data_IF_406607148113
#
_entry.id   IF_406607148113
#
_cell.length_a   1.000
_cell.length_b   1.000
_cell.length_c   1.000
_cell.angle_alpha   90.00
_cell.angle_beta   90.00
_cell.angle_gamma   90.00
#
_symmetry.space_group_name_H-M   'P 1'
#
loop_
_entity.id
_entity.type
_entity.pdbx_description
1 polymer ?
#
# COMPACT_ATOMS: atom_id res chain seq x y z
N UNK A 1 -4.36 -7.59 38.75
CA UNK A 1 -3.02 -7.11 38.54
C UNK A 1 -2.54 -6.13 38.82
N UNK A 2 -1.71 -6.00 39.82
CA UNK A 2 -1.78 -3.95 40.13
C UNK A 2 -0.60 -3.33 39.31
N UNK A 3 -0.20 -2.37 39.16
CA UNK A 3 0.41 -1.44 38.34
C UNK A 3 1.67 -0.95 38.90
N UNK A 4 1.58 -0.74 40.12
CA UNK A 4 2.97 -0.23 41.43
C UNK A 4 3.97 -1.16 41.38
N UNK A 5 3.92 -2.36 41.43
CA UNK A 5 5.44 -3.11 41.36
C UNK A 5 6.43 -3.03 40.64
N UNK A 6 6.39 -2.33 39.42
CA UNK A 6 7.62 -2.42 38.85
C UNK A 6 8.39 -1.76 39.20
N UNK A 7 9.55 -2.15 39.78
CA UNK A 7 10.73 -1.46 39.83
C UNK A 7 11.64 -1.65 38.95
N UNK A 8 12.46 0.16 39.17
CA UNK A 8 13.35 1.07 38.31
C UNK A 8 14.38 -0.33 36.87
N UNK A 9 14.55 -1.59 37.30
CA UNK A 9 15.10 -2.59 36.51
C UNK A 9 14.49 -2.89 35.73
N UNK A 10 13.01 -3.34 36.14
CA UNK A 10 11.98 -3.83 34.74
C UNK A 10 12.16 -2.64 33.49
N UNK A 11 12.18 -1.59 33.94
CA UNK A 11 12.56 -0.22 32.27
C UNK A 11 13.21 -0.57 31.60
N UNK A 12 14.56 -0.87 31.98
CA UNK A 12 15.72 -0.83 31.27
C UNK A 12 15.56 -2.44 30.31
N UNK A 13 15.24 -3.42 30.42
CA UNK A 13 14.94 -4.65 29.63
C UNK A 13 13.94 -4.20 28.91
N UNK A 14 12.45 -3.45 29.22
CA UNK A 14 11.49 -2.98 28.40
C UNK A 14 12.32 -1.97 27.11
N UNK A 15 13.02 -0.89 27.48
CA UNK A 15 13.91 0.04 26.92
C UNK A 15 14.70 -0.84 25.41
N UNK A 16 15.01 -2.04 26.22
CA UNK A 16 16.21 -2.97 25.62
C UNK A 16 14.90 -4.08 24.18
N UNK A 17 14.27 -4.29 24.98
CA UNK A 17 13.04 -4.94 23.86
C UNK A 17 12.84 -4.33 22.95
N UNK A 18 12.20 -3.02 23.49
CA UNK A 18 11.94 -2.16 21.89
C UNK A 18 12.84 -1.36 21.31
N UNK A 19 13.90 -1.78 21.55
CA UNK A 19 15.29 -1.39 20.28
C UNK A 19 15.18 -2.63 20.09
N UNK A 20 15.23 -3.45 19.96
CA UNK A 20 15.10 -4.98 19.55
C UNK A 20 14.07 -5.10 18.39
N UNK A 21 12.55 -4.45 19.11
CA UNK A 21 11.78 -4.87 17.66
C UNK A 21 11.51 -4.02 16.47
N UNK A 22 12.50 -2.57 17.17
CA UNK A 22 12.59 -1.61 15.83
C UNK A 22 13.43 -1.89 14.42
N UNK A 23 14.11 -3.24 14.61
CA UNK A 23 14.99 -3.78 13.17
C UNK A 23 14.47 -4.69 12.49
N UNK A 24 13.16 -5.12 13.07
CA UNK A 24 12.82 -6.02 12.07
C UNK A 24 10.91 -5.58 11.90
N UNK A 25 10.28 -5.12 10.71
CA UNK A 25 9.72 -4.97 10.06
C UNK A 25 9.28 -3.84 9.08
N UNK A 26 9.12 -3.57 8.34
CA UNK A 26 8.55 -2.67 7.09
C UNK A 26 6.88 -2.75 7.07
N UNK A 27 5.82 -2.09 7.82
CA UNK A 27 4.56 -2.05 7.14
C UNK A 27 3.83 -0.97 8.11
N UNK A 28 3.29 0.14 7.48
CA UNK A 28 2.04 0.86 7.70
C UNK A 28 1.24 0.87 9.33
N UNK A 29 1.58 0.62 10.14
CA UNK A 29 1.10 0.94 11.11
C UNK A 29 1.85 1.89 12.44
N UNK A 30 2.91 2.50 11.65
CA UNK A 30 3.49 3.47 12.74
C UNK A 30 3.13 4.99 13.13
N UNK A 31 2.08 5.16 11.90
CA UNK A 31 1.16 6.24 11.44
C UNK A 31 0.57 6.53 13.03
N UNK A 32 -0.42 6.11 13.36
CA UNK A 32 -1.61 6.57 13.94
C UNK A 32 -0.85 6.87 15.59
N UNK A 33 0.09 6.49 16.04
CA UNK A 33 0.58 6.28 17.26
C UNK A 33 1.49 7.60 17.90
N UNK A 34 2.24 8.46 16.54
CA UNK A 34 2.48 9.37 17.02
C UNK A 34 1.86 10.83 16.97
N UNK A 35 0.47 10.78 17.06
CA UNK A 35 -0.44 12.13 16.99
C UNK A 35 -0.86 12.33 18.30
N UNK A 36 -0.31 11.55 19.41
CA UNK A 36 -1.11 12.29 20.87
C UNK A 36 -0.06 11.93 21.58
N UNK A 37 1.49 12.19 21.08
CA UNK A 37 2.53 12.60 22.11
C UNK A 37 3.07 14.55 22.04
N UNK A 38 2.82 15.13 21.70
CA UNK A 38 3.14 16.30 21.32
C UNK A 38 2.28 17.20 21.93
N UNK A 39 2.13 17.69 23.19
CA UNK A 39 2.09 18.80 23.91
C UNK A 39 2.62 18.57 25.18
N UNK A 40 3.65 19.34 25.17
CA UNK A 40 4.30 19.62 26.46
C UNK A 40 5.60 20.78 26.22
N UNK A 41 5.67 21.45 26.83
CA UNK A 41 6.94 22.63 26.53
C UNK A 41 7.40 23.29 24.85
N UNK A 42 6.43 24.66 24.78
CA UNK A 42 7.98 25.71 24.60
C UNK A 42 6.99 26.86 25.29
N UNK A 43 7.71 27.92 25.28
CA UNK A 43 7.48 28.85 25.85
C UNK A 43 7.28 30.36 25.05
N UNK A 44 6.32 31.43 25.23
CA UNK A 44 6.54 32.31 24.90
C UNK A 44 6.80 33.30 24.08
N UNK A 45 5.88 33.64 22.97
CA UNK A 45 6.59 34.23 21.53
C UNK A 45 5.14 35.22 21.34
N UNK A 46 5.15 36.75 21.82
CA UNK A 46 4.38 37.78 21.59
C UNK A 46 3.64 37.64 20.10
N UNK A 47 2.08 38.09 20.56
CA UNK A 47 0.88 38.08 19.78
C UNK A 47 1.02 39.04 18.73
N UNK A 48 1.25 38.87 17.76
CA UNK A 48 0.77 40.18 16.61
C UNK A 48 -0.76 40.79 16.70
N UNK A 49 -0.91 42.06 16.01
CA UNK A 49 -2.68 42.51 16.23
C UNK A 49 -3.81 42.57 15.64
N UNK A 50 -4.56 41.97 16.14
CA UNK A 50 -6.02 41.56 15.51
C UNK A 50 -5.97 42.43 14.26
N UNK A 51 -7.08 42.39 13.24
CA UNK A 51 -7.09 43.00 11.97
C UNK A 51 -8.66 43.68 12.24
N UNK A 52 -8.75 44.65 11.69
CA UNK A 52 -10.16 45.30 11.61
C UNK A 52 -11.00 45.19 10.91
N UNK A 53 -12.02 45.16 11.60
CA UNK A 53 -12.97 44.38 10.06
C UNK A 53 -14.13 45.68 10.26
N UNK A 54 -14.35 46.28 8.88
CA UNK A 54 -14.87 47.39 8.89
C UNK A 54 -17.19 46.94 8.22
N UNK A 55 -17.65 47.40 8.65
CA UNK A 55 -18.84 47.54 8.08
C UNK A 55 -19.96 47.26 8.83
N UNK A 56 -20.81 47.72 9.91
CA UNK A 56 -22.30 47.26 10.19
C UNK A 56 -23.19 48.77 9.55
N UNK A 57 -24.21 48.26 8.64
CA UNK A 57 -25.11 49.61 8.57
C UNK A 57 -25.77 49.29 9.85
N UNK A 58 -26.93 50.81 9.41
CA UNK A 58 -27.51 51.55 10.15
C UNK A 58 -28.67 51.10 11.14
N UNK A 59 -28.83 51.64 12.46
CA UNK A 59 -30.36 51.42 12.89
C UNK A 59 -31.54 51.89 12.29
N UNK A 60 -32.52 51.52 11.88
CA UNK A 60 -33.89 52.48 11.77
C UNK A 60 -34.23 53.26 12.86
N UNK A 61 -34.79 54.13 12.68
CA UNK A 61 -35.53 55.39 14.07
C UNK A 61 -36.82 54.49 14.66
N UNK A 62 -36.61 54.91 15.83
CA UNK A 62 -37.81 54.75 16.58
C UNK A 62 -39.26 55.42 16.25
N UNK A 63 -40.07 54.59 16.53
CA UNK A 63 -41.93 55.22 16.31
C UNK A 63 -42.83 54.37 17.13
N UNK A 64 -43.92 55.09 17.57
CA UNK A 64 -44.45 55.00 19.25
C UNK A 64 -45.24 53.56 19.15
N UNK A 65 -44.79 53.35 20.36
CA UNK A 65 -46.28 52.45 20.92
C UNK A 65 -47.39 52.17 20.55
N UNK A 66 -48.01 51.15 20.24
CA UNK A 66 -49.20 50.76 21.01
C UNK A 66 -48.73 48.87 21.69
N UNK A 67 -49.62 48.50 22.50
CA UNK A 67 -49.83 47.16 23.27
C UNK A 67 -49.65 46.10 23.20
N UNK A 68 -49.23 45.37 23.60
CA UNK A 68 -49.02 43.61 23.18
C UNK A 68 -48.02 42.78 24.52
N UNK A 69 -48.29 42.94 25.65
CA UNK A 69 -47.61 42.16 26.72
C UNK A 69 -48.03 41.12 26.75
N UNK A 70 -47.23 40.40 26.14
CA UNK A 70 -47.07 38.54 26.15
C UNK A 70 -47.21 38.41 27.54
N UNK A 71 -48.03 37.92 27.85
CA UNK A 71 -48.06 37.58 29.97
C UNK A 71 -47.13 36.55 29.78
N UNK A 72 -45.90 36.57 30.32
CA UNK A 72 -45.50 35.30 30.88
C UNK A 72 -46.58 34.69 32.10
N UNK A 73 -46.62 33.57 31.81
CA UNK A 73 -47.65 32.54 32.90
C UNK A 73 -47.17 32.54 34.02
N UNK A 74 -48.06 33.55 35.32
CA UNK A 74 -47.71 33.73 36.39
C UNK A 74 -47.43 32.64 37.62
N UNK A 75 -46.82 31.56 36.97
CA UNK A 75 -46.16 30.89 37.71
C UNK A 75 -44.86 30.45 37.76
N UNK A 76 -44.35 31.37 37.56
CA UNK A 76 -42.91 31.60 37.45
C UNK A 76 -42.35 32.81 39.07
N UNK A 77 -43.50 33.25 39.68
CA UNK A 77 -43.43 34.11 41.04
C UNK A 77 -44.00 33.72 42.27
N UNK A 78 -44.39 32.04 42.23
CA UNK A 78 -45.13 31.68 43.31
C UNK A 78 -43.65 30.93 44.59
N UNK A 79 -44.50 31.47 45.64
CA UNK A 79 -43.01 30.54 46.64
C UNK A 79 -43.06 29.06 46.38
N UNK A 80 -41.77 28.85 46.69
CA UNK A 80 -41.78 27.51 45.87
C UNK A 80 -41.95 26.49 47.59
N UNK A 81 -43.05 26.03 47.92
CA UNK A 81 -43.03 25.02 48.83
C UNK A 81 -42.52 24.01 48.82
N UNK A 82 -42.84 23.25 50.08
CA UNK A 82 -41.48 21.62 49.99
C UNK A 82 -42.41 20.66 49.29
N UNK A 83 -43.90 20.64 49.00
CA UNK A 83 -44.49 20.06 47.93
C UNK A 83 -44.49 20.68 46.61
N UNK A 84 -43.74 21.15 46.28
CA UNK A 84 -42.95 21.93 45.01
C UNK A 84 -41.99 21.11 44.73
N UNK A 85 -41.31 20.97 45.54
CA UNK A 85 -40.07 20.12 45.60
C UNK A 85 -40.20 18.85 45.45
N UNK A 86 -41.23 18.64 46.08
CA UNK A 86 -41.64 16.91 46.22
C UNK A 86 -41.89 16.49 44.95
N UNK A 87 -43.06 17.70 44.26
CA UNK A 87 -43.27 17.15 43.11
C UNK A 87 -42.43 17.36 41.73
N UNK A 88 -41.29 17.98 41.99
CA UNK A 88 -40.26 18.13 41.08
C UNK A 88 -39.14 17.31 40.59
N UNK A 89 -39.38 16.27 41.97
CA UNK A 89 -38.88 14.60 42.02
C UNK A 89 -39.48 14.18 41.40
N UNK A 90 -40.91 13.85 41.80
CA UNK A 90 -41.49 12.45 41.29
C UNK A 90 -42.04 12.12 39.61
N UNK A 91 -41.77 13.27 39.01
CA UNK A 91 -41.57 12.88 37.30
C UNK A 91 -40.98 13.96 36.54
N UNK A 92 -39.64 12.65 36.03
CA UNK A 92 -38.46 12.52 34.94
C UNK A 92 -38.02 11.74 34.33
N UNK A 93 -38.34 11.22 33.43
CA UNK A 93 -38.12 10.63 31.66
C UNK A 93 -37.35 11.90 31.60
N UNK A 94 -37.19 13.52 31.55
CA UNK A 94 -37.00 15.14 31.36
C UNK A 94 -35.34 14.81 31.13
N UNK A 95 -35.41 14.96 29.99
CA UNK A 95 -33.78 15.54 29.38
C UNK A 95 -32.94 15.96 30.51
N UNK A 96 -31.64 15.46 30.12
CA UNK A 96 -30.54 15.81 30.90
C UNK A 96 -30.12 17.72 31.41
N UNK A 97 -30.68 18.20 30.17
CA UNK A 97 -30.67 19.73 30.14
C UNK A 97 -31.68 20.35 31.35
N UNK A 98 -32.91 19.18 31.16
CA UNK A 98 -34.16 20.23 32.72
C UNK A 98 -33.66 19.75 34.30
N UNK A 99 -32.61 18.27 33.74
CA UNK A 99 -31.87 18.40 35.67
C UNK A 99 -31.20 19.28 36.26
N UNK A 100 -30.00 19.37 34.92
CA UNK A 100 -29.19 20.16 35.51
C UNK A 100 -29.55 21.75 35.75
N UNK A 101 -31.01 22.45 35.01
CA UNK A 101 -31.29 23.44 35.16
C UNK A 101 -31.77 23.37 36.54
N UNK A 102 -32.66 22.32 36.72
CA UNK A 102 -33.46 22.09 38.32
C UNK A 102 -32.44 21.83 39.26
N UNK A 103 -31.25 21.14 39.41
CA UNK A 103 -30.45 21.52 40.40
C UNK A 103 -29.33 22.89 40.53
N UNK A 104 -29.09 23.75 39.55
CA UNK A 104 -28.68 25.19 39.73
C UNK A 104 -29.81 25.95 40.13
N UNK A 105 -31.07 25.50 40.45
CA UNK A 105 -32.17 26.17 40.67
C UNK A 105 -32.75 25.86 42.30
N UNK A 106 -32.03 24.73 42.59
CA UNK A 106 -32.14 24.34 43.84
C UNK A 106 -31.26 24.97 44.60
N UNK A 107 -29.66 25.10 44.17
CA UNK A 107 -28.52 25.85 44.68
C UNK A 107 -28.81 27.22 45.13
N UNK A 108 -29.61 27.95 43.96
CA UNK A 108 -29.94 29.10 43.88
C UNK A 108 -30.54 29.76 45.11
N UNK A 109 -31.70 28.65 45.48
CA UNK A 109 -32.73 28.68 46.18
C UNK A 109 -32.07 28.36 47.71
N UNK A 110 -30.95 27.35 47.89
CA UNK A 110 -30.63 26.99 48.79
C UNK A 110 -29.62 28.50 49.08
N UNK A 111 -28.76 29.31 48.49
CA UNK A 111 -28.03 30.12 48.30
C UNK A 111 -28.90 31.43 48.95
N UNK A 112 -29.97 31.46 48.66
CA UNK A 112 -31.25 32.56 48.80
C UNK A 112 -31.73 32.01 50.00
N UNK A 113 -31.69 31.01 50.68
CA UNK A 113 -31.86 30.64 52.09
C UNK A 113 -30.59 31.08 53.17
N UNK A 114 -29.74 30.76 52.38
CA UNK A 114 -28.59 31.26 53.02
C UNK A 114 -27.82 32.57 53.75
N UNK A 115 -28.24 33.21 52.64
CA UNK A 115 -28.30 34.70 52.74
C UNK A 115 -29.47 35.44 53.03
N UNK A 116 -30.48 34.88 52.83
CA UNK A 116 -31.67 35.82 53.88
C UNK A 116 -31.49 35.75 54.92
N UNK A 117 -31.10 34.67 55.11
CA UNK A 117 -31.00 34.85 57.44
C UNK A 117 -30.43 36.08 58.23
N UNK A 118 -30.66 37.10 58.54
CA UNK A 118 -30.40 37.30 59.65
C UNK A 118 -31.12 37.06 61.23
N UNK A 119 -32.01 36.06 61.00
CA UNK A 119 -32.45 35.36 62.12
C UNK A 119 -32.35 33.75 62.13
N UNK A 120 -31.61 33.34 63.39
CA UNK A 120 -31.46 31.85 63.41
C UNK A 120 -32.47 30.62 63.23
N UNK A 121 -32.18 29.71 62.82
CA UNK A 121 -33.21 28.58 63.09
C UNK A 121 -33.10 27.34 62.22
N UNK A 122 -33.06 27.39 61.36
CA UNK A 122 -32.96 26.60 60.10
C UNK A 122 -32.42 26.49 58.93
N UNK A 123 -30.97 26.16 59.25
CA UNK A 123 -29.85 25.29 58.72
C UNK A 123 -30.00 24.67 58.19
N UNK A 124 -30.84 23.52 58.81
CA UNK A 124 -31.05 21.68 58.58
C UNK A 124 -31.54 22.04 57.02
N UNK A 125 -33.04 23.13 56.46
CA UNK A 125 -33.46 22.78 55.33
C UNK A 125 -32.54 23.31 54.37
N UNK A 126 -31.63 24.04 54.56
CA UNK A 126 -30.57 24.16 53.84
C UNK A 126 -29.42 23.23 53.50
N UNK A 127 -28.82 22.53 54.34
CA UNK A 127 -28.09 21.30 54.29
C UNK A 127 -28.83 19.88 53.32
N UNK A 128 -30.33 19.83 53.56
CA UNK A 128 -31.09 18.85 53.11
C UNK A 128 -31.91 19.66 51.44
N UNK A 129 -31.88 20.31 51.45
CA UNK A 129 -31.75 21.24 49.39
C UNK A 129 -30.44 20.97 49.34
N UNK A 130 -29.86 21.52 49.68
CA UNK A 130 -28.01 21.57 49.28
C UNK A 130 -27.49 19.88 48.61
N UNK A 131 -28.13 18.94 49.92
CA UNK A 131 -27.54 17.51 49.24
C UNK A 131 -28.73 16.77 48.14
N UNK A 132 -29.50 17.73 48.05
CA UNK A 132 -30.43 17.06 47.07
C UNK A 132 -30.66 17.49 45.56
N UNK A 133 -29.54 18.70 45.60
CA UNK A 133 -29.24 19.48 44.45
C UNK A 133 -27.23 18.87 43.83
N UNK A 134 -27.14 18.04 45.38
CA UNK A 134 -25.73 17.50 44.61
C UNK A 134 -26.29 16.42 44.09
N UNK A 135 -27.01 15.57 44.97
CA UNK A 135 -27.57 14.44 44.50
C UNK A 135 -27.97 14.36 42.97
N UNK A 136 -28.99 14.91 42.25
CA UNK A 136 -29.38 15.66 40.89
C UNK A 136 -28.23 15.50 40.71
N UNK A 137 -26.87 16.41 40.69
CA UNK A 137 -25.83 16.70 39.94
C UNK A 137 -24.94 15.03 40.01
N UNK A 138 -24.95 14.93 40.51
CA UNK A 138 -24.07 13.71 40.78
C UNK A 138 -25.25 12.76 39.53
N UNK A 139 -26.21 12.32 39.54
CA UNK A 139 -27.15 11.49 38.77
C UNK A 139 -26.72 11.99 37.28
N UNK A 140 -26.78 13.24 36.73
CA UNK A 140 -26.54 13.50 35.58
C UNK A 140 -25.07 13.34 34.83
N UNK A 141 -23.85 13.63 36.12
CA UNK A 141 -23.02 13.57 36.19
C UNK A 141 -22.57 11.71 35.56
N UNK A 142 -23.70 11.07 36.63
CA UNK A 142 -23.29 9.58 36.36
C UNK A 142 -24.21 9.33 34.88
N UNK A 143 -24.93 9.86 34.96
CA UNK A 143 -25.92 9.62 33.27
C UNK A 143 -24.75 9.99 32.06
N UNK A 144 -24.16 10.72 32.31
CA UNK A 144 -23.44 11.51 31.48
C UNK A 144 -22.38 10.54 31.05
N UNK A 145 -21.39 10.19 31.75
CA UNK A 145 -20.61 9.22 31.94
C UNK A 145 -21.18 7.63 31.29
N UNK A 146 -22.23 7.15 31.45
CA UNK A 146 -22.69 6.23 31.13
C UNK A 146 -23.07 6.16 29.55
N UNK A 147 -23.29 7.57 29.10
CA UNK A 147 -23.98 7.84 27.79
C UNK A 147 -22.35 8.19 26.90
N UNK A 148 -21.04 8.62 27.62
CA UNK A 148 -20.42 8.61 26.55
C UNK A 148 -19.98 7.53 26.70
N UNK A 149 -19.62 6.32 27.68
CA UNK A 149 -19.09 4.99 27.14
C UNK A 149 -20.11 3.86 26.38
N UNK A 150 -21.05 4.60 26.64
CA UNK A 150 -22.05 3.93 25.28
C UNK A 150 -21.99 4.26 24.14
N UNK A 151 -22.01 5.43 23.21
CA UNK A 151 -21.11 6.03 22.40
C UNK A 151 -20.35 6.05 22.08
N UNK A 152 -18.82 5.37 23.09
CA UNK A 152 -17.93 4.77 22.65
C UNK A 152 -17.93 3.16 22.46
N UNK A 153 -18.63 2.49 22.77
CA UNK A 153 -18.80 0.88 22.66
C UNK A 153 -19.20 1.11 21.07
N UNK A 154 -20.49 1.73 21.08
CA UNK A 154 -21.41 1.74 19.21
C UNK A 154 -20.16 2.14 18.28
N UNK A 155 -19.49 3.28 18.74
CA UNK A 155 -18.30 3.53 17.65
C UNK A 155 -17.30 2.54 17.39
N UNK A 156 -16.79 1.67 18.79
CA UNK A 156 -16.13 0.62 18.29
C UNK A 156 -16.17 -0.47 17.52
N UNK A 157 -17.83 -0.91 17.72
CA UNK A 157 -18.59 -2.02 17.33
C UNK A 157 -18.52 -1.39 15.76
N UNK A 158 -18.71 -0.29 15.38
CA UNK A 158 -19.04 0.12 13.98
C UNK A 158 -17.49 0.54 13.26
N UNK A 159 -16.28 0.62 13.65
CA UNK A 159 -15.21 0.81 13.63
C UNK A 159 -14.84 -1.19 13.11
N UNK A 160 -14.65 -2.12 14.41
CA UNK A 160 -14.68 -3.21 13.65
C UNK A 160 -15.67 -4.01 13.18
N UNK A 161 -16.93 -3.70 12.69
CA UNK A 161 -17.91 -4.59 11.54
C UNK A 161 -17.21 -4.10 9.88
N UNK A 162 -16.80 -2.48 10.36
CA UNK A 162 -15.89 -2.09 8.70
C UNK A 162 -14.94 -2.80 8.83
N UNK A 163 -13.54 -2.89 10.16
CA UNK A 163 -12.33 -3.84 9.76
C UNK A 163 -12.83 -5.36 9.63
N UNK A 164 -14.05 -5.78 9.88
CA UNK A 164 -14.45 -7.29 9.29
C UNK A 164 -14.67 -7.67 8.02
N UNK A 165 -15.94 -5.96 7.32
CA UNK A 165 -16.11 -6.04 6.06
C UNK A 165 -14.20 -6.09 5.26
N UNK A 166 -13.98 -5.63 5.51
CA UNK A 166 -12.32 -5.12 5.03
C UNK A 166 -12.01 -6.32 4.93
N UNK A 167 -11.67 -6.76 6.07
CA UNK A 167 -10.72 -8.65 6.38
C UNK A 167 -11.56 -9.35 5.34
N UNK A 168 -12.97 -9.66 4.78
CA UNK A 168 -13.95 -10.12 4.52
C UNK A 168 -13.48 -10.08 3.02
N UNK A 169 -13.20 -8.92 2.07
CA UNK A 169 -13.12 -8.51 0.97
C UNK A 169 -11.76 -9.18 0.57
N UNK A 170 -10.51 -8.57 1.57
CA UNK A 170 -9.50 -9.16 1.35
C UNK A 170 -9.15 -10.39 1.14
N UNK A 171 -9.95 -11.37 2.01
CA UNK A 171 -10.36 -12.89 2.16
C UNK A 171 -10.75 -13.30 0.34
N UNK A 172 -11.65 -12.91 0.22
CA UNK A 172 -12.37 -12.85 -1.07
C UNK A 172 -11.54 -12.82 -1.91
N UNK A 173 -10.98 -11.27 -2.20
CA UNK A 173 -9.71 -11.51 -3.41
C UNK A 173 -8.51 -12.61 -3.45
N UNK A 174 -8.15 -12.45 -2.13
CA UNK A 174 -7.03 -13.84 -1.78
C UNK A 174 -7.68 -15.10 -2.51
N UNK A 175 -8.95 -15.46 -2.07
CA UNK A 175 -9.72 -16.52 -2.89
C UNK A 175 -10.00 -16.67 -4.28
N UNK A 176 -10.31 -15.74 -5.03
CA UNK A 176 -10.44 -15.66 -6.05
C UNK A 176 -9.14 -15.38 -6.94
N UNK A 177 -7.74 -14.84 -6.40
CA UNK A 177 -6.36 -15.03 -7.29
C UNK A 177 -6.17 -16.30 -6.87
N UNK A 178 -6.17 -17.25 -5.82
CA UNK A 178 -5.72 -18.28 -5.72
C UNK A 178 -6.60 -19.24 -6.69
N UNK A 179 -8.15 -19.01 -6.82
CA UNK A 179 -8.67 -19.95 -8.22
C UNK A 179 -8.31 -19.90 -9.68
N UNK A 180 -8.27 -18.47 -9.70
CA UNK A 180 -7.88 -18.07 -11.10
C UNK A 180 -6.27 -18.39 -11.24
N UNK A 181 -5.49 -18.40 -10.33
CA UNK A 181 -4.36 -19.58 -10.63
C UNK A 181 -3.81 -20.71 -10.75
N UNK A 182 -5.11 -21.22 -9.79
CA UNK A 182 -5.10 -22.81 -10.21
C UNK A 182 -5.76 -23.24 -11.30
N UNK A 183 -6.55 -22.23 -11.97
CA UNK A 183 -7.27 -22.56 -13.31
C UNK A 183 -5.97 -22.42 -14.43
N UNK A 184 -5.09 -21.28 -14.14
CA UNK A 184 -3.75 -21.31 -15.18
C UNK A 184 -3.20 -22.57 -14.92
N UNK A 185 -2.48 -22.79 -14.11
CA UNK A 185 -1.57 -23.79 -13.78
C UNK A 185 -2.42 -25.45 -14.03
N UNK A 186 -3.23 -25.63 -14.24
CA UNK A 186 -4.35 -26.62 -14.67
C UNK A 186 -3.73 -26.22 -15.97
N UNK A 187 -4.69 -25.47 -17.09
CA UNK A 187 -4.24 -25.77 -18.79
C UNK A 187 -2.65 -25.33 -18.83
N UNK A 188 -2.00 -24.94 -18.36
CA UNK A 188 -0.38 -24.84 -18.67
C UNK A 188 -0.26 -26.74 -18.62
N UNK A 189 -0.92 -27.33 -17.23
CA UNK A 189 -0.66 -28.91 -17.60
C UNK A 189 -1.41 -29.89 -17.92
N UNK A 190 -2.64 -29.35 -18.65
CA UNK A 190 -3.10 -30.38 -19.51
C UNK A 190 -3.27 -30.03 -20.77
N UNK A 191 -2.45 -29.08 -21.31
CA UNK A 191 -2.50 -28.80 -22.83
C UNK A 191 -1.03 -28.13 -22.70
N UNK A 192 -0.21 -29.67 -23.12
CA UNK A 192 0.90 -29.75 -23.74
C UNK A 192 1.33 -28.43 -24.98
N UNK A 193 0.00 -28.00 -25.83
CA UNK A 193 0.43 -26.88 -26.66
C UNK A 193 0.06 -25.82 -26.25
N UNK A 194 -0.50 -24.82 -24.90
CA UNK A 194 -0.59 -24.11 -24.09
C UNK A 194 0.30 -23.03 -25.14
N UNK A 195 -0.84 -21.87 -25.57
CA UNK A 195 -0.53 -21.27 -26.39
C UNK A 195 0.08 -20.09 -25.90
N UNK A 196 0.34 -19.63 -24.73
CA UNK A 196 1.16 -18.39 -24.35
C UNK A 196 2.57 -18.52 -24.62
N UNK A 197 3.04 -16.84 -24.72
CA UNK A 197 4.43 -16.93 -25.03
C UNK A 197 4.87 -17.81 -23.82
N UNK A 198 6.26 -18.57 -23.75
CA UNK A 198 7.01 -18.78 -23.09
C UNK A 198 7.68 -18.19 -22.04
N UNK A 199 7.52 -16.91 -21.34
CA UNK A 199 7.66 -16.36 -20.83
C UNK A 199 6.73 -15.88 -19.61
N UNK A 200 5.67 -15.78 -20.80
CA UNK A 200 4.72 -15.81 -20.04
C UNK A 200 4.16 -16.79 -18.61
N UNK A 201 4.16 -17.96 -19.28
CA UNK A 201 4.15 -19.49 -18.55
C UNK A 201 4.95 -19.14 -17.69
N UNK A 202 6.40 -19.41 -17.62
CA UNK A 202 7.21 -19.53 -16.55
C UNK A 202 7.45 -18.22 -15.52
N UNK A 203 6.46 -17.22 -16.02
CA UNK A 203 6.58 -16.32 -15.26
C UNK A 203 5.13 -16.79 -14.25
N UNK A 204 4.08 -17.04 -14.43
CA UNK A 204 3.18 -17.69 -14.21
C UNK A 204 3.36 -18.89 -12.77
N UNK A 205 4.04 -20.20 -13.20
CA UNK A 205 5.07 -20.77 -12.76
C UNK A 205 5.53 -20.05 -11.54
N UNK A 206 6.23 -18.83 -11.70
CA UNK A 206 6.87 -18.45 -11.11
C UNK A 206 6.04 -17.79 -9.36
N UNK A 207 4.70 -17.18 -9.83
CA UNK A 207 3.81 -16.95 -8.80
C UNK A 207 3.44 -18.76 -8.71
N UNK A 208 3.20 -19.15 -8.52
CA UNK A 208 2.93 -21.06 -8.64
C UNK A 208 4.05 -21.31 -7.30
N UNK A 209 5.38 -20.69 -7.62
CA UNK A 209 6.07 -20.77 -6.66
C UNK A 209 6.04 -19.99 -5.13
N UNK A 210 5.63 -19.42 -5.65
CA UNK A 210 5.65 -17.94 -4.53
C UNK A 210 5.03 -18.82 -3.04
N UNK A 211 4.57 -19.52 -2.98
CA UNK A 211 3.93 -20.08 -1.89
C UNK A 211 4.56 -21.54 -1.74
N UNK A 212 5.89 -21.98 -2.17
CA UNK A 212 5.96 -23.43 -1.71
C UNK A 212 7.71 -23.60 -1.24
N UNK A 213 7.83 -24.13 -0.60
CA UNK A 213 9.12 -24.04 -0.26
C UNK A 213 10.31 -23.39 -0.81
N UNK A 214 10.59 -23.99 -1.83
CA UNK A 214 11.10 -23.27 -3.02
C UNK A 214 11.25 -21.49 -2.96
N UNK A 215 10.16 -21.11 -3.26
CA UNK A 215 9.89 -19.41 -3.13
C UNK A 215 10.36 -18.58 -1.60
N UNK A 216 10.08 -19.69 -0.80
CA UNK A 216 10.24 -19.12 0.80
C UNK A 216 11.90 -19.23 1.11
N UNK A 217 12.43 -20.02 -0.23
CA UNK A 217 14.55 -20.49 0.11
C UNK A 217 14.49 -21.27 1.09
N UNK A 218 13.99 -22.12 1.19
CA UNK A 218 14.05 -22.96 2.15
C UNK A 218 15.62 -24.17 1.32
N UNK A 219 16.27 -24.14 2.07
CA UNK A 219 17.44 -24.83 1.29
C UNK A 219 17.30 -26.47 1.07
N UNK A 220 16.75 -26.74 -0.35
CA UNK A 220 16.20 -27.96 -0.54
C UNK A 220 17.40 -28.89 -0.51
N UNK A 221 18.88 -28.42 -0.34
CA UNK A 221 20.01 -29.39 -0.93
C UNK A 221 19.90 -30.67 0.09
N UNK A 222 19.37 -31.18 0.96
CA UNK A 222 19.35 -32.51 1.40
C UNK A 222 18.27 -32.82 0.67
N UNK A 223 17.46 -32.39 0.32
CA UNK A 223 15.75 -33.16 -1.06
C UNK A 223 16.59 -33.20 -1.81
N UNK A 224 17.53 -32.38 -2.50
CA UNK A 224 18.35 -32.43 -3.79
C UNK A 224 19.42 -33.25 -3.80
N UNK A 225 20.03 -34.05 -2.26
CA UNK A 225 20.84 -35.32 -2.44
C UNK A 225 20.59 -36.42 -2.72
N UNK A 226 19.29 -36.57 -2.11
CA UNK A 226 18.40 -37.67 -1.71
C UNK A 226 17.62 -38.36 -2.83
N UNK A 227 17.36 -37.49 -4.23
CA UNK A 227 16.63 -37.59 -5.39
C UNK A 227 17.61 -37.81 -6.39
N UNK A 228 18.08 -38.76 -7.34
CA UNK A 228 18.72 -39.12 -8.52
C UNK A 228 18.39 -38.08 -9.94
N UNK A 229 16.94 -38.12 -9.68
CA UNK A 229 16.59 -37.17 -10.75
C UNK A 229 16.86 -35.42 -10.76
N UNK A 230 17.76 -35.18 -9.91
CA UNK A 230 18.63 -33.78 -9.72
C UNK A 230 19.30 -33.20 -10.68
N UNK A 231 20.15 -34.38 -11.68
CA UNK A 231 21.25 -33.26 -12.27
C UNK A 231 20.00 -33.10 -13.21
N UNK A 232 18.69 -33.51 -13.39
CA UNK A 232 18.22 -33.08 -14.96
C UNK A 232 18.02 -31.41 -14.85
N UNK A 233 17.57 -30.98 -13.64
CA UNK A 233 17.38 -29.42 -13.08
C UNK A 233 18.38 -28.79 -12.76
N UNK A 234 19.71 -29.20 -12.94
CA UNK A 234 21.09 -28.48 -13.50
C UNK A 234 20.68 -27.17 -14.39
N UNK A 235 21.02 -25.94 -14.04
CA UNK A 235 21.55 -25.05 -15.30
C UNK A 235 22.39 -24.97 -16.09
N UNK A 236 22.73 -25.49 -17.87
CA UNK A 236 24.05 -25.40 -18.41
C UNK A 236 24.11 -23.83 -17.93
N UNK A 237 25.83 -23.42 -18.38
CA UNK A 237 26.09 -22.27 -18.67
C UNK A 237 25.49 -21.57 -19.66
N UNK A 238 25.65 -22.17 -20.91
CA UNK A 238 24.67 -21.45 -22.15
C UNK A 238 23.05 -21.19 -21.71
N UNK A 239 22.52 -22.11 -20.64
CA UNK A 239 21.47 -21.36 -20.07
C UNK A 239 21.34 -20.19 -19.73
N UNK A 240 22.08 -19.76 -18.87
CA UNK A 240 22.46 -18.56 -18.22
C UNK A 240 22.50 -16.85 -19.49
N UNK A 241 23.42 -17.68 -20.30
CA UNK A 241 23.55 -16.33 -21.60
C UNK A 241 22.21 -16.45 -22.35
N UNK A 242 21.48 -17.33 -22.42
CA UNK A 242 20.03 -17.36 -23.06
C UNK A 242 19.01 -16.77 -22.25
N UNK A 243 19.24 -17.70 -21.47
CA UNK A 243 17.47 -17.04 -20.27
C UNK A 243 17.78 -15.44 -19.89
N UNK A 244 16.93 -14.10 -20.12
CA UNK A 244 16.44 -12.78 -20.08
C UNK A 244 15.95 -12.84 -18.63
N UNK A 245 16.15 -12.33 -17.92
CA UNK A 245 15.46 -11.65 -16.62
C UNK A 245 14.75 -9.87 -16.81
N UNK A 246 13.46 -9.70 -16.79
CA UNK A 246 13.24 -8.49 -16.00
C UNK A 246 12.97 -7.92 -14.55
N UNK A 247 12.82 -6.71 -14.23
CA UNK A 247 12.80 -6.20 -13.35
C UNK A 247 11.44 -5.53 -12.84
N UNK A 248 10.87 -6.30 -11.84
CA UNK A 248 9.50 -5.90 -11.54
C UNK A 248 9.36 -3.94 -12.02
N UNK A 249 8.50 -3.67 -12.59
CA UNK A 249 7.51 -2.62 -12.89
C UNK A 249 7.79 -1.41 -11.43
N UNK A 250 8.77 -0.85 -11.49
CA UNK A 250 8.96 0.07 -9.98
C UNK A 250 9.06 1.29 -11.01
N UNK A 251 9.15 2.83 -10.54
CA UNK A 251 9.16 3.88 -10.98
C UNK A 251 9.87 4.26 -12.11
N UNK A 252 11.33 3.71 -12.32
CA UNK A 252 12.21 4.09 -12.81
C UNK A 252 12.52 3.14 -14.05
N UNK A 253 10.84 2.67 -14.23
CA UNK A 253 11.34 1.51 -16.08
C UNK A 253 12.12 0.29 -15.50
N UNK A 254 11.32 -0.59 -16.33
CA UNK A 254 11.56 -2.06 -16.42
C UNK A 254 12.76 -2.47 -17.44
N UNK A 255 13.94 -2.78 -16.35
CA UNK A 255 15.22 -3.33 -17.50
C UNK A 255 15.06 -4.90 -17.61
N UNK A 256 15.51 -4.96 -18.74
CA UNK A 256 15.56 -6.54 -18.99
C UNK A 256 17.73 -6.83 -19.33
N UNK A 257 18.15 -7.98 -18.69
CA UNK A 257 19.62 -8.42 -18.75
C UNK A 257 19.16 -9.89 -18.85
N UNK A 258 20.92 -10.29 -19.05
CA UNK A 258 20.78 -11.84 -19.16
C UNK A 258 21.25 -12.34 -17.62
N UNK A 259 20.91 -13.41 -17.16
CA UNK A 259 21.59 -13.87 -16.26
C UNK A 259 23.21 -14.20 -16.17
N UNK A 260 24.29 -14.49 -17.02
CA UNK A 260 25.32 -14.18 -17.38
C UNK A 260 25.59 -12.66 -16.91
N UNK A 261 25.55 -11.38 -17.43
CA UNK A 261 25.19 -10.49 -17.11
C UNK A 261 24.29 -9.12 -17.03
N UNK A 262 24.62 -8.84 -15.29
CA UNK A 262 23.87 -7.78 -15.53
C UNK A 262 23.61 -6.32 -15.75
N UNK A 263 24.04 -6.20 -16.99
CA UNK A 263 24.06 -5.06 -17.47
C UNK A 263 22.72 -5.17 -18.69
N UNK A 264 22.25 -4.25 -18.24
CA UNK A 264 20.90 -4.05 -19.41
C UNK A 264 21.24 -3.17 -20.74
N UNK A 265 22.23 -2.90 -21.07
CA UNK A 265 22.47 -2.34 -22.16
C UNK A 265 23.68 -2.93 -22.97
N UNK A 266 23.08 -4.26 -23.55
CA UNK A 266 23.52 -5.10 -24.47
C UNK A 266 23.28 -5.00 -25.81
N UNK A 267 23.54 -4.48 -26.35
CA UNK A 267 23.48 -3.98 -28.05
C UNK A 267 24.22 -4.92 -29.44
N UNK A 268 24.28 -6.41 -28.60
CA UNK A 268 24.75 -7.47 -29.05
C UNK A 268 24.08 -7.85 -30.31
N UNK A 269 22.28 -7.80 -30.35
CA UNK A 269 21.99 -8.05 -31.88
C UNK A 269 21.34 -6.66 -32.27
N UNK A 270 21.22 -6.45 -33.67
CA UNK A 270 20.44 -5.42 -34.49
C UNK A 270 19.31 -5.94 -35.20
N UNK A 271 17.93 -5.84 -35.19
CA UNK A 271 16.97 -6.03 -35.80
C UNK A 271 17.41 -6.26 -37.36
N UNK A 272 16.79 -7.18 -38.48
CA UNK A 272 17.40 -7.13 -39.97
C UNK A 272 17.57 -5.58 -40.52
N UNK A 273 16.31 -4.65 -40.40
CA UNK A 273 16.35 -3.31 -40.68
C UNK A 273 17.66 -2.28 -40.52
N UNK A 274 17.58 -2.51 -39.57
CA UNK A 274 19.08 -2.25 -38.75
C UNK A 274 20.61 -2.56 -39.68
N UNK A 275 20.41 -3.59 -39.65
CA UNK A 275 21.89 -4.42 -40.78
C UNK A 275 21.96 -3.75 -41.74
N UNK A 276 20.93 -2.95 -42.52
CA UNK A 276 20.53 -2.64 -43.80
C UNK A 276 22.40 -0.91 -43.93
N UNK A 277 22.75 -0.77 -45.13
CA UNK A 277 23.98 0.33 -45.09
C UNK A 277 23.87 1.33 -44.30
N UNK A 278 22.28 1.89 -44.93
CA UNK A 278 21.76 3.45 -44.73
C UNK A 278 21.64 3.59 -43.17
N UNK A 279 21.77 2.67 -42.19
CA UNK A 279 21.83 2.58 -40.49
C UNK A 279 23.24 2.70 -40.33
N UNK A 280 24.26 2.24 -40.64
CA UNK A 280 25.49 1.59 -40.24
C UNK A 280 26.47 2.81 -39.18
N UNK A 281 25.98 4.01 -39.91
CA UNK A 281 26.89 5.21 -39.54
C UNK A 281 25.83 5.58 -38.12
N UNK A 282 25.12 5.86 -38.02
CA UNK A 282 24.17 5.63 -36.63
C UNK A 282 24.68 4.73 -35.90
N UNK A 283 24.36 3.42 -35.90
CA UNK A 283 24.63 2.55 -35.10
C UNK A 283 26.12 2.52 -34.39
N UNK A 284 27.24 2.84 -35.65
CA UNK A 284 28.66 2.78 -35.07
C UNK A 284 28.30 3.83 -34.29
N UNK A 285 27.82 5.52 -34.44
CA UNK A 285 28.06 6.01 -33.23
C UNK A 285 27.11 5.64 -32.00
N UNK A 286 26.35 5.33 -32.01
CA UNK A 286 25.48 4.30 -30.71
C UNK A 286 26.63 3.58 -29.93
N UNK A 287 26.97 2.93 -30.94
CA UNK A 287 27.90 1.39 -30.31
C UNK A 287 29.20 2.43 -29.45
N UNK A 288 29.74 3.18 -30.00
CA UNK A 288 30.77 4.09 -29.75
C UNK A 288 30.59 4.19 -28.45
N UNK A 289 29.07 5.30 -28.01
CA UNK A 289 28.81 5.64 -27.25
C UNK A 289 27.80 4.75 -26.05
N UNK A 290 27.84 3.27 -26.56
CA UNK A 290 27.84 2.90 -25.36
C UNK A 290 28.99 2.57 -24.85
N UNK A 291 30.03 2.21 -26.24
CA UNK A 291 31.12 1.60 -25.14
C UNK A 291 32.10 2.67 -24.71
N UNK A 292 31.40 3.96 -24.51
CA UNK A 292 32.46 4.69 -23.53
C UNK A 292 31.51 4.90 -22.17
N UNK A 293 30.19 4.65 -22.32
CA UNK A 293 29.56 4.42 -20.94
C UNK A 293 29.68 3.11 -20.29
N UNK A 294 29.80 1.91 -20.88
CA UNK A 294 30.91 0.59 -20.43
C UNK A 294 31.90 1.46 -19.81
N UNK A 295 33.27 1.49 -20.17
CA UNK A 295 34.14 2.06 -19.93
C UNK A 295 34.52 2.91 -18.52
N UNK A 296 32.88 3.78 -18.61
CA UNK A 296 33.02 4.70 -17.59
C UNK A 296 32.60 4.04 -16.07
N UNK A 297 31.73 3.28 -16.75
CA UNK A 297 30.87 2.38 -15.08
C UNK A 297 31.85 1.08 -14.92
N UNK A 298 32.85 1.00 -15.20
CA UNK A 298 33.81 0.35 -14.77
C UNK A 298 34.75 1.20 -14.06
N UNK A 299 34.85 2.16 -13.92
CA UNK A 299 35.94 2.97 -13.13
C UNK A 299 35.21 3.81 -12.01
N UNK A 300 33.86 4.11 -12.30
CA UNK A 300 32.77 5.06 -11.63
C UNK A 300 31.84 4.18 -11.27
N UNK A 301 31.15 3.81 -10.23
CA UNK A 301 29.51 3.52 -9.97
C UNK A 301 29.01 4.15 -10.50
N UNK A 302 28.81 5.66 -9.91
CA UNK A 302 27.96 6.69 -10.92
C UNK A 302 28.48 7.34 -11.99
N UNK A 303 27.89 7.15 -12.85
CA UNK A 303 27.78 7.42 -14.60
C UNK A 303 27.53 8.82 -14.52
N UNK A 304 28.56 10.15 -15.17
CA UNK A 304 28.21 11.04 -15.39
C UNK A 304 27.17 11.59 -16.60
N UNK A 305 26.31 12.40 -16.01
CA UNK A 305 24.69 12.28 -16.84
C UNK A 305 25.30 12.88 -17.89
N UNK A 306 26.45 13.66 -18.47
CA UNK A 306 26.80 13.71 -19.87
C UNK A 306 27.24 12.68 -21.06
N UNK A 307 27.72 11.65 -20.02
CA UNK A 307 27.70 10.25 -20.91
C UNK A 307 26.59 10.01 -21.29
N UNK A 308 25.41 10.16 -20.12
CA UNK A 308 24.30 9.57 -20.16
C UNK A 308 23.41 10.29 -21.58
N UNK A 309 23.43 11.54 -21.49
CA UNK A 309 22.92 12.54 -22.34
C UNK A 309 23.33 12.12 -23.95
N UNK A 310 24.97 11.85 -24.32
CA UNK A 310 25.03 11.84 -25.48
C UNK A 310 25.11 10.18 -25.85
N UNK A 311 24.36 9.31 -24.99
CA UNK A 311 23.98 8.02 -25.54
C UNK A 311 22.46 8.11 -25.86
N UNK A 312 21.76 8.69 -25.04
CA UNK A 312 20.25 9.33 -25.54
C UNK A 312 20.22 9.82 -26.77
N UNK A 313 20.93 11.03 -26.72
CA UNK A 313 21.05 11.83 -28.41
C UNK A 313 21.48 10.87 -29.00
N UNK A 314 22.49 9.83 -29.46
CA UNK A 314 22.83 9.23 -30.87
C UNK A 314 21.60 8.47 -30.83
N UNK A 315 21.19 7.79 -29.73
CA UNK A 315 19.77 6.58 -29.78
C UNK A 315 18.63 7.73 -30.43
N UNK A 316 18.73 9.29 -30.14
CA UNK A 316 17.42 9.94 -30.32
C UNK A 316 17.88 10.31 -32.10
N UNK A 317 18.84 10.21 -32.48
CA UNK A 317 19.28 10.27 -33.79
C UNK A 317 19.08 9.28 -34.98
N UNK A 318 18.98 8.07 -34.10
CA UNK A 318 19.23 6.60 -34.80
C UNK A 318 17.33 6.73 -35.09
N UNK A 319 16.60 6.88 -34.16
CA UNK A 319 15.47 7.01 -34.02
C UNK A 319 14.61 7.83 -35.62
N UNK A 320 15.09 8.80 -35.32
CA UNK A 320 14.92 9.83 -36.44
C UNK A 320 15.12 9.76 -37.89
N UNK A 321 16.79 8.80 -37.62
CA UNK A 321 16.91 8.05 -39.50
C UNK A 321 15.60 6.87 -39.68
N UNK A 322 15.35 6.61 -38.50
CA UNK A 322 14.52 5.06 -39.01
C UNK A 322 13.04 5.45 -39.14
N UNK A 323 13.02 6.96 -38.28
CA UNK A 323 11.28 7.21 -39.15
C UNK A 323 11.44 8.15 -40.31
N UNK A 324 12.76 8.34 -40.61
CA UNK A 324 12.85 9.64 -41.80
C UNK A 324 12.84 8.68 -43.30
N UNK A 325 13.47 7.62 -42.76
CA UNK A 325 13.25 6.22 -44.04
C UNK A 325 12.31 5.75 -43.76
N UNK A 326 11.52 5.22 -43.21
CA UNK A 326 10.34 4.48 -43.30
C UNK A 326 9.39 5.28 -42.04
N UNK A 327 8.65 6.09 -42.81
CA UNK A 327 7.89 6.93 -42.09
C UNK A 327 6.45 6.35 -41.65
N UNK A 328 5.47 5.95 -40.67
CA UNK A 328 3.87 5.62 -40.76
C UNK A 328 3.30 5.95 -41.49
N UNK A 329 1.94 5.47 -41.61
CA UNK A 329 2.08 4.28 -41.70
C UNK A 329 2.31 3.35 -42.42
N UNK A 330 2.82 1.96 -42.49
CA UNK A 330 3.17 0.93 -43.38
C UNK A 330 2.22 0.29 -43.86
N UNK A 331 1.14 0.54 -44.17
CA UNK A 331 -0.08 -0.17 -44.63
C UNK A 331 0.27 -0.96 -46.26
N UNK A 332 1.17 -0.34 -46.75
CA UNK A 332 1.29 -0.10 -47.91
C UNK A 332 2.56 -1.37 -48.59
N UNK A 333 3.41 -1.59 -47.66
CA UNK A 333 4.19 -2.91 -47.59
C UNK A 333 4.25 -4.27 -47.15
N UNK A 334 4.94 -4.88 -47.75
CA UNK A 334 4.41 -6.73 -47.76
C UNK A 334 4.79 -6.62 -46.51
N UNK A 335 3.61 -7.85 -45.97
CA UNK A 335 3.35 -7.89 -44.17
C UNK A 335 4.38 -8.45 -43.53
N UNK A 336 5.58 -9.43 -44.09
CA UNK A 336 6.98 -9.64 -43.55
C UNK A 336 7.73 -8.38 -43.35
N UNK A 337 7.78 -7.51 -44.30
CA UNK A 337 8.70 -6.44 -44.18
C UNK A 337 8.02 -5.44 -43.22
N UNK A 338 6.93 -5.31 -42.64
CA UNK A 338 5.82 -4.83 -41.70
C UNK A 338 6.11 -4.85 -40.60
N UNK A 339 6.22 -6.62 -40.46
CA UNK A 339 6.81 -7.15 -39.29
C UNK A 339 8.48 -6.69 -38.86
N UNK A 340 9.41 -6.86 -39.76
CA UNK A 340 10.66 -5.88 -39.27
C UNK A 340 10.81 -4.66 -38.90
N UNK A 341 10.28 -3.91 -39.67
CA UNK A 341 9.41 -2.76 -38.80
C UNK A 341 9.28 -2.25 -37.54
N UNK A 342 7.92 -3.16 -37.51
CA UNK A 342 7.90 -3.39 -36.09
C UNK A 342 8.59 -3.76 -34.96
N UNK A 343 9.13 -4.74 -35.05
CA UNK A 343 10.89 -5.60 -34.61
C UNK A 343 11.58 -4.11 -34.24
N UNK A 344 12.17 -3.36 -35.39
CA UNK A 344 12.56 -2.36 -35.27
C UNK A 344 12.58 -1.34 -34.22
N UNK A 345 10.89 -0.49 -34.37
CA UNK A 345 10.29 0.14 -33.40
C UNK A 345 11.06 -0.57 -32.20
N UNK A 346 10.04 -1.54 -31.31
CA UNK A 346 10.08 -2.49 -30.11
C UNK A 346 11.66 -2.23 -29.99
N UNK A 347 12.48 -2.47 -30.74
CA UNK A 347 13.84 -2.31 -29.99
C UNK A 347 14.03 -0.90 -29.70
N UNK A 348 14.00 -0.07 -30.44
CA UNK A 348 14.14 1.33 -30.35
C UNK A 348 13.30 1.61 -28.91
N UNK A 349 12.36 1.36 -28.69
CA UNK A 349 11.37 1.62 -27.32
C UNK A 349 12.06 1.10 -26.09
N UNK A 350 12.45 -0.23 -26.47
CA UNK A 350 13.25 -0.91 -25.38
C UNK A 350 14.85 -0.44 -24.78
N UNK A 351 15.77 -0.39 -26.03
CA UNK A 351 16.81 0.67 -25.71
C UNK A 351 16.58 1.81 -25.14
N UNK A 352 15.39 2.55 -25.45
CA UNK A 352 15.36 4.12 -24.86
C UNK A 352 14.56 4.31 -23.34
N UNK A 353 14.19 2.71 -23.53
CA UNK A 353 13.57 2.67 -22.16
C UNK A 353 14.48 2.38 -20.71
N UNK A 354 16.12 1.09 -21.28
CA UNK A 354 17.08 1.25 -20.65
C UNK A 354 17.78 2.34 -20.73
N UNK A 355 18.04 3.45 -21.33
CA UNK A 355 18.92 4.67 -21.12
C UNK A 355 17.93 5.66 -20.27
N UNK A 356 16.79 5.29 -20.01
CA UNK A 356 15.93 6.37 -19.53
C UNK A 356 16.23 6.08 -17.77
N UNK A 357 15.60 4.41 -17.84
CA UNK A 357 16.12 3.90 -16.41
C UNK A 357 17.45 4.00 -16.01
N UNK A 358 18.93 3.47 -16.69
CA UNK A 358 20.13 4.09 -16.67
C UNK A 358 19.93 5.66 -15.87
N UNK A 359 19.46 6.66 -16.80
CA UNK A 359 19.37 7.87 -16.15
C UNK A 359 18.74 8.16 -15.25
N UNK A 360 17.87 7.72 -14.62
CA UNK A 360 16.88 7.10 -13.39
C UNK A 360 17.86 7.24 -12.36
N UNK A 361 18.29 5.63 -12.37
CA UNK A 361 19.52 5.12 -11.54
C UNK A 361 20.46 5.73 -11.35
N UNK A 362 21.10 6.21 -12.34
CA UNK A 362 22.63 7.27 -12.30
C UNK A 362 23.67 5.69 -12.57
N UNK A 363 22.87 4.64 -12.82
CA UNK A 363 24.08 3.71 -12.65
C UNK A 363 23.50 2.37 -13.57
N UNK A 364 24.63 2.13 -14.10
CA UNK A 364 24.74 0.78 -15.53
C UNK A 364 24.38 -0.85 -14.81
N UNK A 365 24.07 -0.70 -13.56
CA UNK A 365 23.63 -2.28 -13.32
C UNK A 365 22.38 -2.36 -13.25
N UNK A 366 21.48 -2.84 -13.65
CA UNK A 366 20.07 -3.32 -13.72
C UNK A 366 20.22 -3.60 -12.55
N UNK A 367 20.77 -4.39 -11.37
CA UNK A 367 20.78 -4.89 -10.06
C UNK A 367 20.73 -4.15 -8.88
N UNK A 368 20.12 -3.80 -8.33
CA UNK A 368 20.20 -2.99 -6.99
C UNK A 368 20.75 -3.27 -5.99
N UNK A 369 21.43 -2.89 -4.95
CA UNK A 369 21.67 -3.54 -3.68
C UNK A 369 21.25 -4.62 -2.99
N UNK A 370 21.45 -5.97 -3.14
CA UNK A 370 20.52 -7.38 -2.78
C UNK A 370 19.78 -8.02 -3.98
N UNK A 371 19.91 -7.71 -5.44
CA UNK A 371 19.32 -8.35 -6.14
C UNK A 371 20.58 -9.06 -6.92
N UNK A 372 21.76 -9.12 -6.77
CA UNK A 372 22.78 -9.69 -7.33
C UNK A 372 22.49 -10.94 -7.30
N UNK A 373 22.62 -11.52 -8.63
CA UNK A 373 22.26 -13.18 -8.92
C UNK A 373 24.09 -13.43 -8.76
N UNK A 374 24.55 -14.78 -7.85
CA UNK A 374 25.51 -15.06 -7.84
C UNK A 374 25.11 -16.74 -8.84
N UNK A 375 25.55 -17.03 -10.01
CA UNK A 375 25.31 -18.33 -11.06
C UNK A 375 25.98 -19.47 -10.02
N UNK A 376 27.09 -19.51 -8.87
CA UNK A 376 27.29 -20.99 -8.14
C UNK A 376 26.29 -20.88 -7.11
N UNK A 377 25.31 -19.86 -6.92
CA UNK A 377 24.72 -19.92 -5.49
C UNK A 377 23.44 -19.90 -5.58
N UNK A 378 23.03 -18.96 -6.61
CA UNK A 378 21.81 -18.65 -6.94
C UNK A 378 21.10 -19.20 -8.04
N UNK A 379 22.66 -19.80 -9.16
CA UNK A 379 22.06 -20.40 -10.65
C UNK A 379 22.39 -21.99 -10.13
N UNK A 380 22.80 -22.32 -9.10
CA UNK A 380 23.17 -23.90 -9.13
C UNK A 380 22.30 -25.17 -10.16
N UNK A 381 21.02 -24.60 -9.44
CA UNK A 381 20.25 -25.54 -10.29
C UNK A 381 18.38 -24.53 -10.47
N UNK A 382 17.68 -25.11 -11.05
CA UNK A 382 16.42 -24.25 -11.67
C UNK A 382 15.85 -24.12 -10.26
N UNK A 383 16.04 -24.52 -9.07
CA UNK A 383 14.80 -24.52 -8.20
C UNK A 383 15.91 -23.08 -7.03
N UNK A 384 17.08 -23.07 -6.98
CA UNK A 384 17.68 -22.11 -6.76
C UNK A 384 17.36 -20.63 -7.46
N UNK A 385 17.32 -20.24 -9.42
CA UNK A 385 17.01 -19.57 -9.76
C UNK A 385 15.67 -19.19 -9.47
N UNK A 386 14.57 -19.98 -9.37
CA UNK A 386 13.00 -19.60 -8.88
C UNK A 386 13.17 -19.09 -7.70
N UNK A 387 13.66 -19.47 -7.01
CA UNK A 387 13.83 -19.29 -5.00
C UNK A 387 14.38 -17.63 -5.13
N UNK A 388 15.55 -17.29 -5.57
CA UNK A 388 16.14 -16.20 -6.06
C UNK A 388 15.17 -15.02 -6.97
N UNK A 389 14.40 -15.56 -7.86
CA UNK A 389 13.85 -14.78 -8.63
C UNK A 389 12.14 -14.54 -8.10
N UNK A 390 11.68 -15.29 -6.83
CA UNK A 390 10.56 -14.92 -6.11
C UNK A 390 10.84 -14.24 -4.88
N UNK A 391 12.21 -14.06 -4.55
CA UNK A 391 12.88 -13.53 -3.49
C UNK A 391 12.72 -12.01 -4.39
N UNK A 392 13.56 -11.95 -5.44
CA UNK A 392 13.81 -10.17 -5.65
C UNK A 392 12.54 -9.63 -6.53
N UNK A 393 11.41 -11.02 -6.80
CA UNK A 393 10.83 -10.10 -7.44
C UNK A 393 10.80 -9.84 -9.34
N UNK A 394 11.85 -10.81 -9.64
CA UNK A 394 12.09 -10.78 -11.20
C UNK A 394 11.70 -11.66 -11.71
N UNK A 395 11.34 -11.24 -13.11
CA UNK A 395 10.75 -12.00 -13.72
C UNK A 395 11.11 -12.05 -15.42
N UNK A 396 10.73 -13.56 -16.20
CA UNK A 396 11.71 -13.45 -17.24
C UNK A 396 10.83 -12.78 -18.02
N UNK A 397 11.94 -12.40 -18.82
CA UNK A 397 11.89 -11.49 -20.20
C UNK A 397 11.58 -12.35 -21.55
N UNK A 398 10.95 -11.84 -22.60
CA UNK A 398 11.37 -12.67 -24.09
C UNK A 398 12.48 -12.82 -23.97
N UNK A 399 11.92 -14.05 -24.78
CA UNK A 399 13.51 -14.65 -25.36
C UNK A 399 14.17 -14.22 -26.27
N UNK A 400 15.24 -14.21 -26.60
CA UNK A 400 15.70 -13.88 -28.10
C UNK A 400 15.90 -14.93 -28.81
N UNK A 401 15.38 -14.72 -30.56
CA UNK A 401 15.20 -15.37 -31.43
C UNK A 401 16.64 -16.61 -31.09
N UNK A 402 16.64 -17.66 -31.52
CA UNK A 402 17.39 -18.95 -31.10
C UNK A 402 17.37 -19.19 -29.77
N UNK A 403 17.38 -18.35 -28.63
CA UNK A 403 17.45 -18.75 -27.50
C UNK A 403 16.19 -19.49 -26.79
N UNK A 404 15.44 -19.70 -27.93
CA UNK A 404 14.16 -20.64 -27.74
C UNK A 404 13.84 -22.12 -26.73
N UNK A 405 14.90 -22.57 -27.04
CA UNK A 405 15.19 -24.25 -26.43
C UNK A 405 15.54 -24.13 -25.18
N UNK A 406 16.08 -22.68 -24.59
CA UNK A 406 16.51 -22.87 -22.90
C UNK A 406 15.73 -22.28 -22.15
N UNK A 407 14.39 -21.52 -22.73
CA UNK A 407 13.40 -21.44 -21.96
C UNK A 407 12.32 -22.51 -22.23
N UNK A 408 12.10 -23.18 -23.10
CA UNK A 408 11.80 -24.84 -23.23
C UNK A 408 11.83 -25.99 -22.70
N UNK A 409 13.53 -26.07 -22.09
CA UNK A 409 13.67 -26.67 -20.90
C UNK A 409 13.34 -26.64 -19.63
N UNK A 410 14.42 -25.01 -19.24
CA UNK A 410 13.74 -24.35 -17.93
C UNK A 410 12.39 -24.74 -17.80
N UNK A 411 11.26 -24.27 -18.57
CA UNK A 411 10.14 -24.81 -18.30
C UNK A 411 9.77 -25.71 -17.86
N UNK A 412 9.91 -27.33 -19.03
CA UNK A 412 9.84 -28.44 -18.48
C UNK A 412 10.51 -28.49 -16.66
N UNK A 413 11.81 -28.06 -16.51
CA UNK A 413 11.90 -28.10 -15.12
C UNK A 413 11.05 -27.45 -14.24
N UNK A 414 10.55 -26.40 -14.31
CA UNK A 414 9.75 -25.79 -13.62
C UNK A 414 8.63 -26.54 -13.44
N UNK A 415 8.07 -27.25 -14.71
CA UNK A 415 6.40 -28.11 -14.54
C UNK A 415 7.05 -29.22 -13.54
N UNK A 416 8.17 -30.22 -13.67
CA UNK A 416 8.45 -30.79 -12.87
C UNK A 416 8.11 -30.81 -11.73
N UNK A 417 9.40 -29.34 -11.09
CA UNK A 417 8.81 -29.45 -9.94
C UNK A 417 7.79 -28.61 -9.17
N UNK A 418 7.23 -28.21 -9.96
CA UNK A 418 5.85 -28.10 -9.34
C UNK A 418 5.18 -28.81 -9.24
N UNK A 419 5.15 -30.29 -9.74
CA UNK A 419 4.53 -31.26 -9.53
C UNK A 419 4.43 -31.98 -8.35
N UNK A 420 6.29 -31.98 -7.82
CA UNK A 420 6.87 -31.98 -6.85
C UNK A 420 6.41 -31.56 -5.46
N UNK A 421 6.85 -30.46 -5.78
CA UNK A 421 6.41 -28.65 -4.46
C UNK A 421 5.16 -27.99 -4.49
N UNK A 422 4.77 -28.11 -5.56
CA UNK A 422 3.42 -27.32 -5.81
C UNK A 422 2.20 -27.72 -5.08
N UNK A 423 1.01 -26.58 -4.74
CA UNK A 423 0.34 -27.14 -4.05
C UNK A 423 -0.49 -28.08 -5.19
N UNK A 424 -1.59 -29.51 -4.82
CA UNK A 424 -1.87 -30.24 -5.52
C UNK A 424 -3.15 -29.43 -6.69
N UNK A 425 -2.82 -30.11 -7.69
CA UNK A 425 -3.49 -29.80 -9.16
C UNK A 425 -5.01 -29.95 -8.98
N UNK A 426 -5.55 -28.89 -8.91
CA UNK A 426 -7.41 -29.79 -8.99
C UNK A 426 -7.74 -30.86 -9.69
N UNK A 427 -8.50 -31.75 -9.65
CA UNK A 427 -8.36 -32.99 -10.44
C UNK A 427 -9.17 -31.77 -11.70
N UNK A 428 -8.64 -32.58 -12.42
CA UNK A 428 -9.04 -32.08 -14.17
C UNK A 428 -10.44 -32.54 -14.05
N UNK A 429 -11.29 -33.31 -13.05
CA UNK A 429 -12.45 -33.82 -13.47
C UNK A 429 -13.23 -32.70 -12.68
N UNK A 430 -13.01 -32.15 -11.63
CA UNK A 430 -13.56 -31.39 -10.71
C UNK A 430 -14.32 -30.43 -11.47
N UNK A 431 -15.79 -30.53 -10.91
CA UNK A 431 -16.35 -29.46 -11.92
C UNK A 431 -16.06 -28.01 -11.10
N UNK A 432 -15.80 -26.94 -12.21
CA UNK A 432 -15.60 -25.53 -12.42
C UNK A 432 -16.27 -24.98 -10.99
N UNK A 433 -15.72 -24.46 -9.90
CA UNK A 433 -16.74 -24.07 -9.17
C UNK A 433 -17.42 -22.79 -10.13
N UNK A 434 -19.00 -22.46 -10.30
CA UNK A 434 -19.37 -21.32 -11.36
C UNK A 434 -18.96 -19.90 -10.79
N UNK A 435 -18.14 -19.37 -10.58
CA UNK A 435 -18.19 -17.61 -10.11
C UNK A 435 -17.66 -17.35 -11.70
N UNK A 436 -19.43 -16.99 -11.88
CA UNK A 436 -19.79 -16.65 -12.95
C UNK A 436 -18.78 -14.63 -12.49
N UNK A 437 -17.58 -14.54 -13.77
CA UNK A 437 -17.05 -13.66 -13.41
C UNK A 437 -17.73 -12.23 -13.53
N UNK A 438 -18.94 -11.88 -14.43
CA UNK A 438 -19.84 -10.80 -14.86
C UNK A 438 -20.06 -10.31 -13.15
N UNK A 439 -20.39 -10.97 -12.09
CA UNK A 439 -21.04 -10.73 -10.77
C UNK A 439 -20.30 -9.96 -10.45
N UNK A 440 -19.06 -9.36 -10.36
CA UNK A 440 -18.31 -8.98 -9.31
C UNK A 440 -18.07 -6.99 -9.50
N UNK A 441 -18.68 -7.11 -10.28
CA UNK A 441 -19.56 -5.93 -11.05
C UNK A 441 -20.81 -4.86 -10.32
N UNK A 442 -21.41 -5.41 -9.35
CA UNK A 442 -22.63 -5.09 -9.25
C UNK A 442 -22.08 -4.80 -7.75
N UNK A 443 -21.62 -3.46 -7.06
CA UNK A 443 -21.16 -2.81 -6.58
C UNK A 443 -22.73 -1.36 -6.47
N UNK A 444 -22.44 -1.43 -5.20
CA UNK A 444 -23.74 -0.69 -5.25
C UNK A 444 -22.88 0.60 -4.57
N UNK A 445 -22.73 1.49 -5.60
CA UNK A 445 -22.63 2.62 -4.97
C UNK A 445 -23.01 3.38 -3.98
N UNK A 446 -22.48 4.10 -3.06
CA UNK A 446 -22.94 4.18 -2.04
C UNK A 446 -23.66 5.65 -2.46
N UNK A 447 -24.77 5.71 -1.73
CA UNK A 447 -26.22 6.64 -1.58
C UNK A 447 -25.44 7.95 -0.62
#
# INVERSE_FOLDING_TARGET
MNLQDLGYKNLANLAWEVQRWRLTVPSLCGAILLSQFVLATDPVQAQPPAPVLPGLPAAPPAGPEEEGAALLPEYLFGPVTNEAIETMLVDSEIDLNDRAMKASRIHALADMYRSSRSWHGDFNGFRVRNSIATELELNVWKQQVDDYFKRRIKNLEGIMKEKDAYQQKADQLVRIRRDNQRRVLSQIYSNPRYAGKPESVMNELLVGFSNTPIGYGVGLEEYFATNPSHSNWDLSPEMFESLRVKSPKNKGGQLEFSLSDPVPLQLDWWPPVFREQLFQAAIRNVEAKRDQLMALSERNPQLPIEAINAFDDAMAQLSVEFYSVFPPPWQNMPTERVLELIAAERHLIQVSREVEAIRDRGTLNAMTRGQYFDPLRDGENAATLIAWMTRTGMQFASPRPGHEDAYATLMGQMKEMFVIFGDPLPDPEAPLPKTNPRRATDIPRPQ
#
